data_IF_490765157127
#
_entry.id   IF_490765157127
#
_cell.length_a   1.000
_cell.length_b   1.000
_cell.length_c   1.000
_cell.angle_alpha   90.00
_cell.angle_beta   90.00
_cell.angle_gamma   90.00
#
_symmetry.space_group_name_H-M   'P 1'
#
loop_
_entity.id
_entity.type
_entity.pdbx_description
1 polymer ?
#
# COMPACT_ATOMS: atom_id res chain seq x y z
N UNK A 1 47.80 12.22 38.98
CA UNK A 1 47.29 13.18 37.93
C UNK A 1 47.05 12.25 36.97
N UNK A 2 46.50 11.75 37.37
CA UNK A 2 45.90 10.21 36.27
C UNK A 2 43.99 9.91 36.55
N UNK A 3 43.47 10.42 37.44
CA UNK A 3 42.01 10.09 37.86
C UNK A 3 41.02 10.72 37.12
N UNK A 4 41.31 12.06 35.90
CA UNK A 4 40.62 12.79 35.14
C UNK A 4 40.06 11.81 33.88
N UNK A 5 41.33 10.69 33.20
CA UNK A 5 41.01 10.35 32.26
C UNK A 5 40.26 9.21 32.34
N UNK A 6 40.51 8.53 33.55
CA UNK A 6 39.88 7.39 33.51
C UNK A 6 38.09 7.71 33.90
N UNK A 7 37.61 9.03 34.57
CA UNK A 7 36.02 8.89 34.72
C UNK A 7 35.59 9.84 32.96
N UNK A 8 36.00 10.46 32.32
CA UNK A 8 35.91 10.74 31.13
C UNK A 8 35.86 9.07 29.70
N UNK A 9 36.67 8.43 30.41
CA UNK A 9 35.92 7.11 29.60
C UNK A 9 35.03 6.55 29.90
N UNK A 10 35.07 5.92 31.66
CA UNK A 10 33.63 5.25 31.49
C UNK A 10 32.26 6.56 31.46
N UNK A 11 32.50 7.67 31.23
CA UNK A 11 31.44 8.29 31.21
C UNK A 11 30.69 8.47 29.49
N UNK A 12 31.90 8.81 28.82
CA UNK A 12 31.37 8.14 27.28
C UNK A 12 31.22 6.37 26.98
N UNK A 13 31.18 5.94 27.89
CA UNK A 13 30.96 4.15 27.44
C UNK A 13 29.72 4.25 28.24
N UNK A 14 28.82 4.72 29.33
CA UNK A 14 27.85 4.87 29.82
C UNK A 14 26.69 5.62 28.88
N UNK A 15 26.88 6.71 28.17
CA UNK A 15 25.58 7.08 27.04
C UNK A 15 25.76 6.55 25.46
N UNK A 16 26.67 5.60 25.15
CA UNK A 16 26.46 4.59 23.89
C UNK A 16 24.83 4.02 23.88
N UNK A 17 25.25 3.07 25.22
CA UNK A 17 24.25 2.62 25.05
C UNK A 17 22.52 2.63 25.02
N UNK A 18 22.65 3.54 25.82
CA UNK A 18 21.17 4.62 25.80
C UNK A 18 20.32 5.07 24.49
N UNK A 19 21.62 5.69 23.51
CA UNK A 19 21.75 6.27 22.39
C UNK A 19 21.40 5.64 21.78
N UNK A 20 21.90 4.52 21.48
CA UNK A 20 21.85 3.25 20.13
C UNK A 20 20.55 2.96 20.61
N UNK A 21 20.21 2.29 21.49
CA UNK A 21 18.90 1.75 22.14
C UNK A 21 17.54 2.56 21.62
N UNK A 22 17.65 4.08 21.84
CA UNK A 22 16.32 4.93 21.36
C UNK A 22 16.69 5.02 20.19
N UNK A 23 17.52 4.84 19.52
CA UNK A 23 17.51 4.71 17.75
C UNK A 23 17.07 3.65 17.08
N UNK A 24 17.06 2.65 17.78
CA UNK A 24 16.35 0.80 17.46
C UNK A 24 14.92 1.11 17.47
N UNK A 25 14.55 2.04 18.68
CA UNK A 25 13.27 2.21 19.64
C UNK A 25 12.29 2.99 18.56
N UNK A 26 13.28 3.92 18.03
CA UNK A 26 12.44 4.92 16.88
C UNK A 26 12.58 4.26 15.01
N UNK A 27 13.34 3.05 15.11
CA UNK A 27 13.18 2.71 13.80
C UNK A 27 11.97 1.42 13.80
N UNK A 28 12.18 0.90 14.70
CA UNK A 28 10.71 0.12 15.51
C UNK A 28 9.28 0.55 15.59
N UNK A 29 9.52 1.72 16.11
CA UNK A 29 8.00 2.21 15.93
C UNK A 29 7.72 2.98 14.88
N UNK A 30 8.81 3.40 13.84
CA UNK A 30 8.30 3.71 12.29
C UNK A 30 8.01 2.29 11.78
N UNK A 31 8.46 1.69 11.66
CA UNK A 31 8.02 0.21 10.98
C UNK A 31 6.66 -0.67 11.26
N UNK A 32 6.18 -0.25 13.03
CA UNK A 32 4.83 -0.43 13.34
C UNK A 32 4.09 0.46 12.97
N UNK A 33 3.95 1.90 12.71
CA UNK A 33 3.38 2.55 12.18
C UNK A 33 2.98 2.48 10.76
N UNK A 34 4.32 1.78 10.05
CA UNK A 34 3.75 1.51 8.39
C UNK A 34 2.66 0.26 8.46
N UNK A 35 3.35 -1.02 9.29
CA UNK A 35 2.42 -1.92 9.55
C UNK A 35 1.33 -1.57 9.84
N UNK A 36 0.70 -0.90 10.82
CA UNK A 36 -0.36 -0.30 11.06
C UNK A 36 -1.18 0.52 9.65
N UNK A 37 -0.89 1.54 9.56
CA UNK A 37 -1.14 1.94 8.30
C UNK A 37 -1.53 1.01 7.02
N UNK A 38 -0.74 -0.21 6.64
CA UNK A 38 -0.72 -1.64 5.77
C UNK A 38 -2.00 -1.80 6.13
N UNK A 39 -2.63 -2.58 7.40
CA UNK A 39 -3.39 -3.31 7.66
C UNK A 39 -4.59 -2.21 7.73
N UNK A 40 -4.65 -1.06 8.06
CA UNK A 40 -5.88 -0.14 7.89
C UNK A 40 -6.04 -0.19 6.36
N UNK A 41 -5.10 -0.07 5.54
CA UNK A 41 -5.93 -0.03 4.22
C UNK A 41 -6.04 -1.38 3.83
N UNK A 42 -5.67 -2.48 3.93
CA UNK A 42 -6.07 -3.64 3.15
C UNK A 42 -7.44 -3.87 4.27
N UNK A 43 -7.53 -3.65 5.09
CA UNK A 43 -9.14 -3.38 5.84
C UNK A 43 -10.42 -2.65 4.76
N UNK A 44 -10.03 -1.50 4.23
CA UNK A 44 -10.23 -0.41 3.86
C UNK A 44 -10.33 -1.20 2.21
N UNK A 45 -9.56 -1.36 1.49
CA UNK A 45 -10.17 -2.34 0.34
C UNK A 45 -10.95 -3.50 0.30
N UNK A 46 -10.78 -4.26 1.48
CA UNK A 46 -11.58 -5.38 1.66
C UNK A 46 -12.88 -4.72 2.02
N UNK A 47 -13.43 -3.73 2.71
CA UNK A 47 -14.84 -3.30 2.85
C UNK A 47 -15.62 -2.93 1.30
N UNK A 48 -14.59 -2.30 0.81
CA UNK A 48 -14.50 -1.72 -0.52
C UNK A 48 -15.87 -2.65 -1.41
N UNK A 49 -14.18 -3.64 -1.97
CA UNK A 49 -14.67 -4.81 -2.27
C UNK A 49 -15.88 -5.59 -1.93
N UNK A 50 -15.91 -6.04 -0.84
CA UNK A 50 -17.20 -6.76 -0.43
C UNK A 50 -18.58 -5.93 -0.18
N UNK A 51 -18.60 -4.44 -0.51
CA UNK A 51 -20.14 -3.22 -0.12
C UNK A 51 -20.22 -3.44 -1.54
N UNK A 52 -19.88 -3.88 -2.63
CA UNK A 52 -20.33 -4.34 -3.94
C UNK A 52 -20.93 -5.79 -4.24
N UNK A 53 -19.92 -6.73 -3.40
CA UNK A 53 -20.22 -8.51 -3.56
C UNK A 53 -21.41 -8.73 -2.75
N UNK A 54 -21.80 -7.69 -1.59
CA UNK A 54 -22.83 -7.93 -0.70
C UNK A 54 -23.94 -6.90 -0.98
N UNK A 55 -23.60 -6.34 -1.64
CA UNK A 55 -24.80 -5.51 -1.80
C UNK A 55 -24.86 -4.25 -1.02
N UNK A 56 -23.89 -3.86 0.13
CA UNK A 56 -23.88 -3.44 1.01
C UNK A 56 -23.22 -2.23 1.23
N UNK A 57 -23.78 -1.20 0.92
CA UNK A 57 -23.20 0.47 0.74
C UNK A 57 -22.35 0.57 2.40
N UNK A 58 -23.04 0.28 3.15
CA UNK A 58 -22.41 0.43 4.71
C UNK A 58 -20.71 0.51 4.73
N UNK A 59 -20.80 -0.42 4.04
CA UNK A 59 -19.09 -0.91 3.74
C UNK A 59 -18.20 -0.21 2.77
N UNK A 60 -19.05 0.65 1.86
CA UNK A 60 -18.85 1.78 1.34
C UNK A 60 -18.38 3.07 2.10
N UNK A 61 -19.03 3.57 3.13
CA UNK A 61 -19.71 4.55 3.62
C UNK A 61 -18.28 4.36 4.64
N UNK A 62 -17.73 3.21 5.30
CA UNK A 62 -16.98 2.77 6.07
C UNK A 62 -15.80 2.88 5.58
N UNK A 63 -15.72 2.63 4.36
CA UNK A 63 -14.02 2.43 3.80
C UNK A 63 -13.82 3.79 3.18
N UNK A 64 -14.74 5.09 2.90
CA UNK A 64 -14.48 6.24 3.08
C UNK A 64 -14.21 7.07 4.33
N UNK A 65 -14.82 6.50 5.31
CA UNK A 65 -14.29 7.24 6.40
C UNK A 65 -12.96 6.66 6.80
N UNK A 66 -12.58 5.35 6.37
CA UNK A 66 -11.43 5.04 6.99
C UNK A 66 -10.07 5.33 6.62
N UNK A 67 -10.22 6.57 5.62
CA UNK A 67 -9.13 7.26 4.83
C UNK A 67 -8.79 7.88 5.41
N UNK A 68 -9.36 8.82 6.08
CA UNK A 68 -8.96 10.00 7.13
C UNK A 68 -7.95 9.46 8.14
N UNK A 69 -8.18 8.10 8.46
CA UNK A 69 -6.43 7.44 9.24
C UNK A 69 -5.38 7.36 8.35
N UNK A 70 -5.63 6.82 7.23
CA UNK A 70 -4.57 6.30 6.36
C UNK A 70 -4.12 7.74 6.08
N UNK A 71 -4.41 8.91 5.96
CA UNK A 71 -4.08 10.30 5.74
C UNK A 71 -3.02 10.66 7.00
N UNK A 72 -3.52 10.58 8.36
CA UNK A 72 -2.63 10.66 9.72
C UNK A 72 -1.69 9.87 9.50
N UNK A 73 -1.82 8.34 9.13
CA UNK A 73 -0.51 7.32 9.44
C UNK A 73 0.79 8.06 8.58
N UNK A 74 0.43 8.50 6.96
CA UNK A 74 1.32 9.20 6.26
C UNK A 74 1.55 10.01 6.86
N UNK A 75 1.03 11.37 7.52
CA UNK A 75 1.58 12.42 7.79
C UNK A 75 2.44 11.85 9.18
N UNK A 76 1.78 11.52 9.98
CA UNK A 76 2.68 10.73 11.26
C UNK A 76 4.41 10.25 10.65
N UNK A 77 4.24 9.22 10.02
CA UNK A 77 5.52 8.36 9.01
C UNK A 77 6.34 9.90 8.59
N UNK A 78 5.88 10.65 8.13
CA UNK A 78 6.61 11.79 7.68
C UNK A 78 7.60 12.21 8.44
N UNK A 79 6.96 12.69 9.67
CA UNK A 79 7.22 13.04 10.97
C UNK A 79 8.50 12.42 11.31
N UNK A 80 8.16 11.00 11.60
CA UNK A 80 9.01 10.23 12.06
C UNK A 80 10.09 10.36 11.49
N UNK A 81 10.26 9.83 9.84
CA UNK A 81 11.25 10.27 9.17
C UNK A 81 12.30 11.56 9.09
N UNK A 82 11.61 12.42 9.08
CA UNK A 82 12.22 13.43 9.10
C UNK A 82 13.15 14.20 10.53
N UNK A 83 12.49 13.55 11.39
CA UNK A 83 13.07 13.56 12.75
C UNK A 83 14.01 12.32 13.11
N UNK A 84 14.04 11.37 12.75
CA UNK A 84 15.40 10.47 12.36
C UNK A 84 16.60 10.65 11.59
N UNK A 85 16.22 11.31 10.10
CA UNK A 85 17.20 12.28 9.65
C UNK A 85 17.35 12.99 10.29
N UNK A 86 17.22 14.08 10.92
CA UNK A 86 17.80 15.02 11.33
C UNK A 86 18.62 15.48 12.77
N UNK A 87 17.95 13.89 13.48
CA UNK A 87 18.67 14.56 15.10
C UNK A 87 19.76 13.21 14.93
N UNK A 88 19.37 11.99 14.02
CA UNK A 88 20.37 10.64 14.28
C UNK A 88 21.26 10.33 13.56
N UNK A 89 20.74 11.45 11.95
CA UNK A 89 21.78 10.81 10.90
C UNK A 89 22.11 9.60 10.11
N UNK A 90 21.19 8.47 9.91
CA UNK A 90 21.35 7.21 9.72
C UNK A 90 22.35 7.06 8.56
N UNK A 91 22.80 6.14 8.49
CA UNK A 91 23.65 5.80 7.44
C UNK A 91 23.81 4.17 6.53
N UNK A 92 23.61 4.05 5.94
CA UNK A 92 23.47 3.03 4.78
C UNK A 92 22.21 2.55 5.29
N UNK A 93 22.29 1.24 5.36
CA UNK A 93 21.15 0.70 5.77
C UNK A 93 20.06 1.02 6.67
N UNK A 94 20.16 1.63 7.15
CA UNK A 94 18.91 2.42 8.14
C UNK A 94 18.74 3.85 7.62
N UNK A 95 19.77 4.33 6.70
CA UNK A 95 19.20 5.63 6.42
C UNK A 95 18.28 4.92 4.75
N UNK A 96 18.63 3.43 4.27
CA UNK A 96 17.70 3.51 2.95
C UNK A 96 16.69 2.49 3.74
N UNK A 97 16.13 1.96 5.02
CA UNK A 97 14.82 1.61 5.36
C UNK A 97 14.32 3.00 5.83
N UNK A 98 15.04 4.10 6.59
CA UNK A 98 14.39 5.18 6.48
C UNK A 98 13.47 6.13 5.54
N UNK A 99 13.93 5.80 4.38
CA UNK A 99 13.85 6.53 3.09
C UNK A 99 12.77 5.43 2.11
N UNK A 100 13.17 4.29 2.41
CA UNK A 100 11.63 3.02 1.51
C UNK A 100 10.63 3.55 2.67
N UNK A 101 10.53 3.76 3.95
CA UNK A 101 9.47 3.87 4.85
C UNK A 101 8.55 4.83 4.46
N UNK A 102 9.29 6.14 4.03
CA UNK A 102 8.26 7.15 3.60
C UNK A 102 7.56 7.13 2.04
N UNK A 103 8.84 5.97 1.23
CA UNK A 103 8.06 6.05 -0.26
C UNK A 103 6.52 4.81 -0.21
N UNK A 104 7.20 3.91 0.80
CA UNK A 104 5.91 2.79 1.12
C UNK A 104 4.60 3.18 1.66
N UNK A 105 4.75 4.48 2.80
CA UNK A 105 3.65 5.24 3.02
C UNK A 105 2.80 6.29 2.22
N UNK A 106 3.53 6.57 0.95
CA UNK A 106 2.94 7.40 -0.09
C UNK A 106 2.04 6.59 -0.81
N UNK A 107 2.70 5.15 -1.00
CA UNK A 107 1.96 4.16 -1.92
C UNK A 107 0.88 3.34 -1.43
N UNK A 108 1.03 3.20 -0.02
CA UNK A 108 -0.28 3.07 0.95
C UNK A 108 -1.34 3.95 0.88
N UNK A 109 -1.05 5.16 1.09
CA UNK A 109 -2.05 7.00 0.42
C UNK A 109 -2.69 6.28 -0.61
N UNK A 110 -1.76 6.63 -1.38
CA UNK A 110 -2.90 6.09 -3.05
C UNK A 110 -3.42 4.83 -3.21
N UNK A 111 -3.14 3.82 -2.92
CA UNK A 111 -3.98 2.60 -2.23
C UNK A 111 -5.31 2.95 -1.65
N UNK A 112 -5.24 3.89 -0.49
CA UNK A 112 -6.42 3.70 0.29
C UNK A 112 -7.49 5.18 -0.40
N UNK A 113 -7.03 6.13 -1.32
CA UNK A 113 -7.11 6.76 -1.75
C UNK A 113 -8.14 6.10 -3.15
N UNK A 114 -7.45 5.32 -3.76
CA UNK A 114 -8.23 4.40 -4.95
C UNK A 114 -9.52 3.29 -4.55
N UNK A 115 -9.10 3.17 -3.23
CA UNK A 115 -10.42 2.52 -2.49
C UNK A 115 -11.42 3.49 -2.22
N UNK A 116 -11.43 4.81 -1.47
CA UNK A 116 -12.20 5.73 -1.34
C UNK A 116 -12.73 5.90 -2.39
N UNK A 117 -12.21 6.10 -3.78
CA UNK A 117 -12.72 6.78 -4.63
C UNK A 117 -13.65 5.55 -5.79
N UNK A 118 -13.53 4.31 -4.78
CA UNK A 118 -14.04 3.17 -5.66
C UNK A 118 -15.73 3.49 -4.83
N UNK A 119 -15.14 3.60 -3.79
CA UNK A 119 -16.43 3.44 -2.57
C UNK A 119 -17.40 4.47 -2.49
N UNK A 120 -16.74 5.99 -3.00
CA UNK A 120 -17.54 6.91 -3.43
C UNK A 120 -18.46 7.05 -4.53
N UNK A 121 -17.54 6.34 -5.63
CA UNK A 121 -18.77 5.40 -6.77
C UNK A 121 -20.22 4.82 -6.83
N UNK A 122 -19.22 3.99 -5.73
CA UNK A 122 -20.65 2.71 -5.15
C UNK A 122 -21.86 3.90 -4.56
N UNK A 123 -21.75 5.20 -3.47
CA UNK A 123 -22.32 5.10 -2.61
C UNK A 123 -23.54 6.10 -3.86
N UNK A 124 -22.91 6.48 -4.91
CA UNK A 124 -24.00 7.31 -6.01
C UNK A 124 -24.53 6.76 -7.14
N UNK A 125 -24.00 5.34 -7.68
CA UNK A 125 -24.79 4.74 -8.12
C UNK A 125 -25.41 3.52 -7.74
N UNK A 126 -25.21 2.99 -6.50
CA UNK A 126 -25.84 1.91 -5.56
C UNK A 126 -25.00 0.40 -6.03
N UNK A 127 -25.48 -0.52 -5.62
CA UNK A 127 -24.91 -1.76 -5.80
C UNK A 127 -25.82 -2.41 -6.64
N UNK A 128 -27.02 -2.35 -7.42
CA UNK A 128 -27.70 -3.23 -8.20
C UNK A 128 -27.09 -2.67 -9.84
N UNK A 129 -25.88 -3.24 -9.83
CA UNK A 129 -25.12 -3.53 -11.05
C UNK A 129 -24.97 -4.44 -11.96
N UNK A 130 -25.13 -4.92 -12.87
CA UNK A 130 -24.93 -5.85 -13.96
C UNK A 130 -24.10 -7.14 -13.47
N UNK A 131 -24.56 -7.99 -13.44
CA UNK A 131 -23.51 -9.51 -12.32
C UNK A 131 -22.52 -10.04 -12.72
N UNK A 132 -22.59 -10.15 -14.17
CA UNK A 132 -20.89 -10.02 -15.13
C UNK A 132 -20.35 -9.44 -15.06
N UNK A 133 -20.20 -8.09 -14.59
CA UNK A 133 -19.06 -7.24 -14.61
C UNK A 133 -18.41 -6.77 -13.36
N UNK A 134 -19.72 -7.10 -12.28
CA UNK A 134 -19.97 -7.30 -11.12
C UNK A 134 -18.89 -8.30 -10.55
N UNK A 135 -19.22 -9.47 -11.19
CA UNK A 135 -18.35 -11.12 -10.50
C UNK A 135 -16.71 -10.62 -11.27
N UNK A 136 -16.74 -9.69 -11.79
CA UNK A 136 -14.96 -9.63 -12.54
C UNK A 136 -14.62 -8.53 -11.87
N UNK A 137 -15.70 -7.66 -11.43
CA UNK A 137 -14.89 -6.54 -10.28
C UNK A 137 -14.19 -7.50 -9.29
N UNK A 138 -14.71 -8.11 -8.41
CA UNK A 138 -14.34 -9.32 -7.41
C UNK A 138 -13.39 -9.61 -7.61
N UNK A 139 -13.62 -10.35 -8.99
CA UNK A 139 -12.38 -11.30 -9.07
C UNK A 139 -10.46 -10.61 -9.10
N UNK A 140 -10.93 -9.15 -9.77
CA UNK A 140 -9.87 -8.21 -10.26
C UNK A 140 -9.69 -7.70 -8.57
N UNK A 141 -10.54 -7.39 -8.11
CA UNK A 141 -10.82 -6.81 -6.60
C UNK A 141 -9.97 -7.68 -5.44
N UNK A 142 -10.21 -8.96 -5.31
CA UNK A 142 -9.44 -9.82 -4.75
C UNK A 142 -8.40 -10.32 -4.95
N UNK A 143 -7.83 -10.09 -6.27
CA UNK A 143 -6.16 -10.21 -6.61
C UNK A 143 -5.17 -8.93 -6.11
N UNK A 144 -5.82 -7.96 -6.35
CA UNK A 144 -5.43 -6.58 -6.07
C UNK A 144 -5.09 -6.88 -4.88
N UNK A 145 -6.10 -6.86 -3.55
CA UNK A 145 -5.81 -7.25 -2.43
C UNK A 145 -4.77 -8.10 -2.06
N UNK A 146 -4.67 -9.38 -2.57
CA UNK A 146 -3.49 -10.43 -2.21
C UNK A 146 -2.39 -9.81 -2.87
N UNK A 147 -2.22 -8.99 -3.89
CA UNK A 147 -0.72 -8.37 -3.67
C UNK A 147 -0.83 -6.88 -2.47
N UNK A 148 -1.54 -6.66 -2.27
CA UNK A 148 -1.32 -5.46 -1.23
C UNK A 148 -1.13 -6.37 -0.06
N UNK A 149 -1.31 -7.56 0.04
CA UNK A 149 -1.46 -8.24 1.35
C UNK A 149 0.62 -8.84 1.78
N UNK A 150 0.48 -9.45 0.09
CA UNK A 150 1.81 -10.13 -0.21
C UNK A 150 3.01 -8.94 0.19
N UNK A 151 2.66 -7.80 -0.65
CA UNK A 151 4.07 -6.94 -0.06
C UNK A 151 4.01 -6.35 0.73
N UNK A 152 2.85 -5.97 1.93
CA UNK A 152 3.39 -5.85 3.25
C UNK A 152 3.82 -6.89 4.13
N UNK A 153 3.06 -8.33 3.49
CA UNK A 153 4.34 -9.14 4.53
C UNK A 153 5.68 -9.04 4.13
N UNK A 154 5.73 -9.14 2.61
CA UNK A 154 7.28 -8.83 2.17
C UNK A 154 8.04 -7.83 2.85
N UNK A 155 7.46 -6.43 2.98
CA UNK A 155 8.43 -5.55 3.69
C UNK A 155 8.76 -5.71 5.35
N UNK A 156 7.22 -6.51 6.43
CA UNK A 156 8.08 -6.87 7.71
C UNK A 156 8.56 -7.95 7.53
N UNK A 157 8.67 -8.84 7.13
CA UNK A 157 9.59 -10.39 6.93
C UNK A 157 10.95 -10.16 5.89
N UNK A 158 10.68 -9.15 5.62
CA UNK A 158 12.00 -9.28 4.69
C UNK A 158 12.38 -9.92 3.25
N UNK A 159 11.11 -10.53 2.73
CA UNK A 159 11.02 -11.86 2.40
C UNK A 159 11.22 -11.12 0.65
N UNK A 160 12.41 -11.27 0.41
CA UNK A 160 12.63 -10.92 -1.20
C UNK A 160 12.13 -11.45 -2.18
N UNK A 161 11.75 -12.76 -2.25
CA UNK A 161 10.63 -13.89 -3.45
C UNK A 161 9.76 -13.16 -3.28
N UNK A 162 9.20 -13.01 -1.95
CA UNK A 162 7.51 -12.47 -1.65
C UNK A 162 7.20 -10.87 -3.19
N UNK A 163 8.52 -10.00 -2.59
CA UNK A 163 8.56 -8.87 -3.43
C UNK A 163 8.63 -9.08 -4.84
N UNK A 164 9.17 -9.88 -5.23
CA UNK A 164 9.78 -10.48 -7.19
C UNK A 164 8.62 -11.22 -7.55
N UNK A 165 7.74 -12.02 -6.93
CA UNK A 165 6.60 -12.83 -7.18
C UNK A 165 5.33 -11.65 -7.28
N UNK A 166 4.91 -10.37 -6.43
CA UNK A 166 4.22 -9.37 -6.42
C UNK A 166 4.57 -8.44 -7.81
N UNK A 167 5.99 -8.39 -8.07
CA UNK A 167 6.28 -7.66 -8.87
C UNK A 167 6.32 -8.36 -10.46
N UNK A 168 6.40 -9.29 -10.40
CA UNK A 168 6.22 -10.26 -11.80
C UNK A 168 5.04 -10.15 -12.35
N UNK A 169 3.72 -10.60 -11.62
CA UNK A 169 2.29 -10.92 -11.34
C UNK A 169 1.41 -9.38 -11.90
N UNK A 170 2.34 -8.46 -11.95
CA UNK A 170 1.84 -6.79 -12.51
C UNK A 170 0.81 -7.08 -13.53
N UNK A 171 1.33 -7.79 -14.70
CA UNK A 171 0.52 -7.92 -16.18
C UNK A 171 -0.65 -8.53 -15.98
N UNK A 172 -1.17 -9.40 -14.93
CA UNK A 172 -1.96 -10.50 -14.77
C UNK A 172 -3.39 -9.63 -14.08
N UNK A 173 -3.12 -8.33 -13.65
CA UNK A 173 -4.50 -7.31 -13.01
C UNK A 173 -4.47 -6.34 -14.39
N UNK A 174 -3.66 -6.33 -15.08
CA UNK A 174 -3.85 -5.13 -16.46
C UNK A 174 -4.75 -6.44 -17.40
N UNK A 175 -4.37 -7.50 -17.71
CA UNK A 175 -5.04 -8.47 -18.69
C UNK A 175 -6.43 -8.39 -18.10
N UNK A 176 -6.78 -8.74 -16.70
CA UNK A 176 -7.82 -8.82 -16.25
C UNK A 176 -8.89 -7.49 -16.55
N UNK A 177 -8.33 -6.19 -16.22
CA UNK A 177 -8.86 -4.75 -16.41
C UNK A 177 -9.38 -4.92 -18.12
N UNK A 178 -8.48 -5.16 -18.77
CA UNK A 178 -8.71 -5.07 -20.27
C UNK A 178 -9.52 -6.17 -20.68
N UNK A 179 -9.90 -7.24 -20.15
CA UNK A 179 -10.74 -8.54 -20.68
C UNK A 179 -12.00 -7.91 -20.42
N UNK A 180 -12.28 -7.33 -18.98
CA UNK A 180 -13.23 -7.10 -18.05
C UNK A 180 -14.23 -5.36 -18.97
N UNK A 181 -13.42 -4.47 -19.75
CA UNK A 181 -13.50 -3.66 -20.51
C UNK A 181 -14.41 -3.54 -22.14
N UNK A 182 -13.68 -5.00 -22.28
CA UNK A 182 -14.35 -6.14 -23.23
C UNK A 182 -15.84 -6.21 -23.34
N UNK A 183 -15.66 -6.70 -22.10
CA UNK A 183 -17.45 -7.41 -21.52
C UNK A 183 -18.46 -6.51 -21.18
N UNK A 184 -17.57 -5.09 -20.32
CA UNK A 184 -19.05 -3.76 -20.91
C UNK A 184 -19.03 -3.45 -21.74
N UNK A 185 -17.97 -3.45 -23.00
CA UNK A 185 -18.64 -2.68 -24.18
C UNK A 185 -19.60 -3.80 -24.90
N UNK A 186 -19.78 -5.17 -24.68
CA UNK A 186 -20.86 -6.02 -24.73
C UNK A 186 -21.90 -6.02 -24.26
N UNK A 187 -21.63 -5.55 -22.90
CA UNK A 187 -23.28 -5.52 -22.33
C UNK A 187 -23.64 -4.26 -22.97
N UNK A 188 -23.33 -3.38 -22.93
CA UNK A 188 -23.68 -1.79 -23.67
C UNK A 188 -24.00 -2.34 -24.68
N UNK A 189 -24.01 -3.08 -25.68
CA UNK A 189 -24.39 -3.02 -27.09
C UNK A 189 -25.78 -4.01 -26.77
N UNK A 190 -26.22 -4.74 -25.37
CA UNK A 190 -27.48 -4.99 -25.50
C UNK A 190 -28.13 -4.40 -24.47
N UNK A 191 -27.44 -3.60 -23.69
CA UNK A 191 -28.61 -2.70 -22.54
C UNK A 191 -27.86 -0.95 -22.31
N UNK A 192 -28.33 -0.91 -23.39
CA UNK A 192 -27.74 0.98 -23.43
C UNK A 192 -28.35 1.59 -22.26
N UNK A 193 -29.75 1.38 -21.90
CA UNK A 193 -29.43 2.01 -20.08
C UNK A 193 -28.76 1.79 -19.66
N UNK A 194 -28.03 0.98 -19.37
CA UNK A 194 -26.70 0.31 -18.21
C UNK A 194 -25.35 1.60 -18.40
N UNK A 195 -25.77 2.38 -19.64
CA UNK A 195 -23.87 2.95 -19.59
C UNK A 195 -23.86 3.45 -18.66
N UNK A 196 -24.07 4.71 -17.42
CA UNK A 196 -23.72 5.63 -16.94
C UNK A 196 -23.37 4.47 -15.55
N UNK A 197 -24.16 3.04 -15.16
CA UNK A 197 -23.85 2.45 -14.48
C UNK A 197 -22.20 1.61 -14.99
N UNK A 198 -22.42 1.19 -16.13
CA UNK A 198 -20.76 0.50 -16.52
C UNK A 198 -19.75 1.39 -16.55
N UNK A 199 -20.37 2.49 -16.91
CA UNK A 199 -19.19 3.88 -17.15
C UNK A 199 -18.61 4.11 -15.89
N UNK A 200 -19.43 3.88 -14.76
CA UNK A 200 -18.47 3.99 -13.21
C UNK A 200 -17.96 2.76 -13.09
N UNK A 201 -18.07 1.32 -13.51
CA UNK A 201 -17.86 0.37 -13.16
C UNK A 201 -16.49 0.06 -13.76
N UNK A 202 -16.27 0.62 -15.12
CA UNK A 202 -15.12 0.92 -15.69
C UNK A 202 -13.94 1.56 -15.04
N UNK A 203 -14.52 2.59 -14.69
CA UNK A 203 -13.40 3.99 -13.54
C UNK A 203 -13.12 3.18 -12.28
N UNK A 204 -13.82 1.95 -12.09
CA UNK A 204 -13.41 1.20 -10.35
C UNK A 204 -12.67 0.68 -10.84
N UNK A 205 -13.13 -0.98 -11.96
CA UNK A 205 -12.24 -1.57 -12.82
C UNK A 205 -10.06 -0.91 -12.83
N UNK A 206 -10.51 0.86 -13.50
CA UNK A 206 -9.19 1.66 -13.54
C UNK A 206 -8.44 1.68 -12.44
N UNK A 207 -8.97 1.92 -11.22
CA UNK A 207 -8.62 2.00 -9.73
C UNK A 207 -8.09 0.89 -9.62
N UNK A 208 -8.60 -0.15 -9.67
CA UNK A 208 -7.81 -1.42 -9.29
C UNK A 208 -6.71 -1.90 -9.70
N UNK A 209 -6.93 -1.75 -11.51
CA UNK A 209 -5.47 -1.43 -11.68
C UNK A 209 -4.32 -0.81 -10.98
N UNK A 210 -4.77 0.25 -11.26
CA UNK A 210 -3.62 1.49 -10.21
C UNK A 210 -3.69 1.19 -8.47
N UNK A 211 -4.46 0.07 -7.85
CA UNK A 211 -4.16 -0.65 -6.96
C UNK A 211 -2.87 -1.49 -7.29
N UNK A 212 -2.79 -2.63 -7.98
CA UNK A 212 -2.01 -3.37 -7.92
C UNK A 212 -1.14 -2.58 -8.97
N UNK A 213 -0.50 -1.39 -9.32
CA UNK A 213 0.47 -0.74 -9.86
C UNK A 213 1.32 -0.04 -8.76
N UNK A 214 0.35 0.31 -7.29
CA UNK A 214 1.17 0.81 -6.19
C UNK A 214 1.76 -0.30 -5.78
N UNK A 215 0.82 -1.35 -5.33
CA UNK A 215 1.77 -2.48 -4.81
C UNK A 215 2.87 -3.40 -5.15
N UNK A 216 2.90 -3.08 -6.60
CA UNK A 216 3.73 -3.03 -7.27
C UNK A 216 5.23 -2.37 -6.73
N UNK A 217 4.77 -0.75 -7.17
CA UNK A 217 5.84 -0.14 -6.81
C UNK A 217 6.64 0.03 -5.27
N UNK A 218 5.45 -0.87 -4.48
CA UNK A 218 5.91 -1.18 -3.03
C UNK A 218 7.17 -2.15 -2.98
N UNK A 219 6.49 -3.60 -3.73
CA UNK A 219 7.48 -4.21 -3.74
C UNK A 219 8.68 -4.33 -4.45
N UNK A 220 9.01 -2.93 -5.24
CA UNK A 220 10.41 -2.60 -5.89
C UNK A 220 10.49 -1.78 -4.54
N UNK A 221 10.69 -0.84 -3.95
CA UNK A 221 11.16 -0.53 -2.57
C UNK A 221 11.66 -1.51 -1.54
N UNK A 222 10.93 -2.76 -1.66
CA UNK A 222 10.98 -3.51 -0.71
C UNK A 222 11.91 -4.52 -1.32
N UNK A 223 12.64 -4.73 -2.12
CA UNK A 223 13.71 -5.17 -2.84
C UNK A 223 14.78 -4.44 -2.68
N UNK A 224 14.70 -3.09 -3.00
CA UNK A 224 15.52 -2.18 -3.03
C UNK A 224 15.82 -2.25 -1.16
N UNK A 225 15.19 -2.31 -0.21
CA UNK A 225 15.30 -2.15 1.01
C UNK A 225 16.27 -3.76 1.20
N UNK A 226 15.88 -4.71 0.72
CA UNK A 226 16.30 -5.77 1.30
C UNK A 226 17.80 -5.90 0.55
N UNK A 227 18.28 -6.03 -0.79
CA UNK A 227 18.94 -6.09 -1.46
C UNK A 227 20.46 -4.93 -1.90
N UNK A 228 19.48 -3.64 -1.58
CA UNK A 228 20.20 -2.65 -2.36
C UNK A 228 20.26 -1.81 -3.54
N UNK A 229 19.77 -3.48 -4.78
CA UNK A 229 19.78 -2.81 -5.77
C UNK A 229 18.66 -2.98 -5.97
N UNK A 230 18.32 -2.20 -7.42
CA UNK A 230 16.55 -2.20 -8.38
C UNK A 230 16.13 -3.34 -8.86
N UNK A 231 14.99 -3.94 -9.02
CA UNK A 231 14.80 -5.18 -9.87
C UNK A 231 14.98 -4.84 -11.59
N UNK A 232 16.22 -5.61 -11.95
CA UNK A 232 16.35 -5.54 -13.49
C UNK A 232 15.23 -5.57 -14.38
N UNK A 233 15.12 -4.72 -15.35
CA UNK A 233 14.37 -5.52 -16.59
C UNK A 233 13.21 -4.61 -16.49
N UNK A 234 12.46 -4.54 -17.62
CA UNK A 234 11.05 -3.83 -17.96
C UNK A 234 9.72 -4.47 -17.26
N UNK A 235 9.62 -3.46 -16.20
CA UNK A 235 8.08 -3.70 -15.65
C UNK A 235 7.35 -4.75 -16.43
N UNK A 236 6.46 -5.81 -15.86
CA UNK A 236 5.50 -6.40 -17.24
C UNK A 236 4.59 -5.73 -16.50
N UNK A 237 3.99 -5.07 -18.12
CA UNK A 237 3.14 -4.36 -18.28
C UNK A 237 1.86 -5.38 -19.51
N UNK A 238 0.81 -5.31 -19.34
CA UNK A 238 -0.25 -5.90 -20.41
C UNK A 238 -0.64 -4.90 -21.18
#
# INVERSE_FOLDING_TARGET
ANSGLYYRKVWLMSEKPHIVKSYEEQLQLLKDTIVKMGTGVEKQLENTIQSLVKKDISLAEKSIKDDELTDKYEINIEEQVVNLIALRQPMAIDLRETVVALKVSSDLERIGDLAKNISKRLTKIGTDLPNDITKNFEIAGLKASKQVNAVLNSYLHRAKDTAENVWNSDEEIDQMTNSNMEAAVKHLEKNKNDIQKVTQLLFMLKNIERIGDHATNIAEQVYFLITGDYLEGDRPKG
#
